data_IF_488671473064
#
_entry.id   IF_488671473064
#
_cell.length_a   1.000
_cell.length_b   1.000
_cell.length_c   1.000
_cell.angle_alpha   90.00
_cell.angle_beta   90.00
_cell.angle_gamma   90.00
#
_symmetry.space_group_name_H-M   'P 1'
#
loop_
_entity.id
_entity.type
_entity.pdbx_description
1 polymer ?
#
# COMPACT_ATOMS: atom_id res chain seq x y z
N UNK A 1 23.73 -24.48 -5.37
CA UNK A 1 22.15 -24.02 -5.49
C UNK A 1 22.20 -22.04 -5.68
N UNK A 2 21.73 -21.82 -7.39
CA UNK A 2 22.41 -20.09 -7.30
C UNK A 2 21.13 -19.29 -6.91
N UNK A 3 21.71 -17.72 -6.32
CA UNK A 3 21.01 -17.34 -5.41
C UNK A 3 20.23 -16.49 -6.22
N UNK A 4 19.22 -16.22 -5.37
CA UNK A 4 17.21 -15.71 -5.82
C UNK A 4 17.68 -14.43 -6.84
N UNK A 5 18.40 -13.37 -6.38
CA UNK A 5 18.84 -11.96 -6.40
C UNK A 5 19.57 -12.10 -8.07
N UNK A 6 20.47 -13.41 -7.96
CA UNK A 6 21.24 -13.47 -9.47
C UNK A 6 19.94 -13.87 -10.55
N UNK A 7 19.28 -14.87 -10.49
CA UNK A 7 18.14 -14.81 -11.58
C UNK A 7 16.95 -13.71 -12.14
N UNK A 8 16.74 -12.84 -10.48
CA UNK A 8 16.01 -11.84 -10.94
C UNK A 8 16.58 -10.81 -11.24
N UNK A 9 17.92 -10.64 -12.08
CA UNK A 9 18.64 -9.41 -12.60
C UNK A 9 18.15 -9.13 -14.47
N UNK A 10 17.76 -8.41 -14.70
CA UNK A 10 17.53 -8.16 -16.46
C UNK A 10 18.29 -9.32 -16.81
N UNK A 11 17.44 -9.86 -18.35
CA UNK A 11 18.72 -10.22 -18.92
C UNK A 11 19.54 -9.76 -19.68
N UNK A 12 19.37 -8.35 -19.94
CA UNK A 12 20.75 -7.72 -20.49
C UNK A 12 21.59 -8.14 -19.64
N UNK A 13 21.40 -8.33 -18.32
CA UNK A 13 23.33 -8.70 -17.22
C UNK A 13 23.19 -10.18 -17.36
N UNK A 14 23.15 -11.24 -18.12
CA UNK A 14 23.04 -12.61 -18.62
C UNK A 14 22.18 -13.15 -17.53
N UNK A 15 21.31 -13.14 -16.75
CA UNK A 15 19.99 -13.41 -16.29
C UNK A 15 19.19 -13.77 -16.76
N UNK A 16 18.16 -14.66 -16.05
CA UNK A 16 16.83 -15.06 -16.52
C UNK A 16 16.09 -14.48 -16.77
N UNK A 17 16.12 -13.23 -15.97
CA UNK A 17 15.29 -12.41 -15.78
C UNK A 17 13.93 -12.41 -15.13
N UNK A 18 14.02 -13.23 -14.33
CA UNK A 18 12.85 -13.46 -13.19
C UNK A 18 12.28 -12.58 -12.79
N UNK A 19 10.85 -12.16 -12.44
CA UNK A 19 10.38 -10.59 -11.95
C UNK A 19 10.70 -11.25 -10.29
N UNK A 20 11.09 -10.27 -9.49
CA UNK A 20 11.42 -10.72 -7.96
C UNK A 20 9.74 -10.33 -7.59
N UNK A 21 9.11 -12.13 -7.43
CA UNK A 21 7.99 -11.98 -6.77
C UNK A 21 7.62 -11.17 -5.32
N UNK A 22 8.72 -10.80 -4.18
CA UNK A 22 8.13 -10.22 -3.52
C UNK A 22 8.10 -8.52 -3.94
N UNK A 23 9.28 -7.99 -4.73
CA UNK A 23 9.00 -6.84 -4.87
C UNK A 23 7.96 -6.30 -5.66
N UNK A 24 7.42 -7.92 -6.54
CA UNK A 24 5.96 -7.42 -7.58
C UNK A 24 4.76 -7.54 -6.51
N UNK A 25 5.10 -8.20 -5.80
CA UNK A 25 3.60 -8.60 -4.77
C UNK A 25 3.30 -6.90 -3.54
N UNK A 26 4.97 -6.71 -3.01
CA UNK A 26 4.35 -5.22 -2.93
C UNK A 26 4.11 -4.06 -3.82
N UNK A 27 4.25 -3.80 -4.76
CA UNK A 27 3.66 -3.12 -5.78
C UNK A 27 2.37 -3.25 -6.19
N UNK A 28 2.16 -4.32 -6.30
CA UNK A 28 0.49 -4.59 -6.16
C UNK A 28 -0.02 -4.50 -5.12
N UNK A 29 0.24 -4.95 -3.94
CA UNK A 29 -0.39 -4.23 -2.71
C UNK A 29 -0.34 -2.57 -2.84
N UNK A 30 0.82 -2.03 -3.03
CA UNK A 30 0.85 -0.95 -3.17
C UNK A 30 -0.59 -0.12 -3.80
N UNK A 31 -0.23 -0.62 -5.29
CA UNK A 31 -1.75 -0.45 -6.09
C UNK A 31 -3.06 -0.80 -5.76
N UNK A 32 -3.38 -1.42 -4.81
CA UNK A 32 -4.38 -1.53 -3.94
C UNK A 32 -4.72 -0.38 -2.64
N UNK A 33 -3.48 -0.11 -1.94
CA UNK A 33 -3.41 1.34 -1.39
C UNK A 33 -3.78 2.33 -1.84
N UNK A 34 -2.89 2.43 -3.21
CA UNK A 34 -3.60 3.98 -3.96
C UNK A 34 -4.92 3.75 -4.59
N UNK A 35 -5.41 2.69 -4.52
CA UNK A 35 -6.99 2.62 -4.77
C UNK A 35 -7.72 2.99 -4.07
N UNK A 36 -7.45 2.35 -2.42
CA UNK A 36 -8.20 2.86 -1.59
C UNK A 36 -8.11 4.35 -1.34
N UNK A 37 -6.97 5.26 -1.27
CA UNK A 37 -6.91 6.27 -1.07
C UNK A 37 -7.72 7.34 -1.88
N UNK A 38 -7.32 6.80 -3.37
CA UNK A 38 -8.43 7.64 -4.52
C UNK A 38 -10.02 6.96 -4.56
N UNK A 39 -10.47 5.98 -4.43
CA UNK A 39 -11.45 5.57 -5.06
C UNK A 39 -12.58 5.31 -3.87
N UNK A 40 -12.75 6.73 -2.80
CA UNK A 40 -13.89 6.09 -1.78
C UNK A 40 -15.44 5.83 -1.93
N UNK A 41 -15.50 5.58 -3.09
CA UNK A 41 -16.95 5.34 -3.21
C UNK A 41 -17.26 3.96 -3.07
N UNK A 42 -15.67 2.78 -3.81
CA UNK A 42 -16.00 1.52 -3.92
C UNK A 42 -16.52 1.02 -3.14
N UNK A 43 -17.10 -0.29 -2.60
CA UNK A 43 -17.92 -0.93 -1.75
C UNK A 43 -16.71 -1.25 -0.75
N UNK A 44 -15.56 -1.67 -1.20
CA UNK A 44 -14.04 -2.10 -1.03
C UNK A 44 -13.67 -1.10 0.50
N UNK A 45 -13.76 0.46 0.12
CA UNK A 45 -13.59 1.32 0.68
C UNK A 45 -14.15 1.22 1.96
N UNK A 46 -15.67 1.48 1.81
CA UNK A 46 -16.84 1.47 2.46
C UNK A 46 -16.45 0.29 3.51
N UNK A 47 -16.67 -0.51 3.57
CA UNK A 47 -16.25 -1.80 4.01
C UNK A 47 -15.01 -1.69 5.16
N UNK A 48 -13.74 -2.00 4.54
CA UNK A 48 -12.69 -1.56 4.43
C UNK A 48 -12.60 -0.54 5.76
N UNK A 49 -12.57 1.08 5.39
CA UNK A 49 -12.98 2.37 6.12
C UNK A 49 -13.51 2.35 7.80
N UNK A 50 -14.84 1.74 7.38
CA UNK A 50 -15.21 1.13 8.49
C UNK A 50 -15.05 0.35 9.44
N UNK A 51 -14.41 -0.41 8.99
CA UNK A 51 -13.74 -1.67 10.26
C UNK A 51 -12.27 -1.07 10.53
N UNK A 52 -11.22 -0.58 9.46
CA UNK A 52 -10.02 -0.52 10.17
C UNK A 52 -9.28 0.98 10.16
N UNK A 53 -10.22 1.85 9.55
CA UNK A 53 -9.82 3.04 9.52
C UNK A 53 -11.04 3.98 9.44
N UNK A 54 -11.79 4.33 10.06
CA UNK A 54 -12.67 4.45 10.44
C UNK A 54 -12.62 6.63 10.12
N UNK A 55 -11.67 6.97 10.25
CA UNK A 55 -11.74 8.70 9.78
C UNK A 55 -11.39 9.04 8.30
N UNK A 56 -11.10 8.01 7.59
CA UNK A 56 -11.03 7.63 6.24
C UNK A 56 -9.71 8.18 6.23
N UNK A 57 -8.54 7.43 6.84
CA UNK A 57 -6.98 8.14 6.94
C UNK A 57 -6.82 6.57 7.16
N UNK A 58 -6.17 5.99 5.40
CA UNK A 58 -5.69 4.48 5.81
C UNK A 58 -4.38 4.46 6.54
N UNK A 59 -3.25 5.70 6.24
CA UNK A 59 -1.90 5.88 7.46
C UNK A 59 -2.41 6.39 8.86
N UNK A 60 -4.09 5.87 9.01
CA UNK A 60 -3.73 6.33 10.88
C UNK A 60 -4.73 5.26 11.29
N UNK A 61 -4.74 3.90 10.32
CA UNK A 61 -5.33 2.44 10.87
C UNK A 61 -5.30 2.33 11.99
N UNK A 62 -6.06 1.68 12.96
CA UNK A 62 -6.48 0.91 14.08
C UNK A 62 -5.93 -0.18 14.67
N UNK A 63 -4.57 -0.74 14.94
CA UNK A 63 -4.52 -2.06 15.77
C UNK A 63 -5.34 -2.73 15.88
N UNK A 64 -5.24 -4.17 15.10
CA UNK A 64 -6.89 -4.88 15.62
C UNK A 64 -6.14 -6.36 16.25
N UNK A 65 -6.77 -6.81 17.11
CA UNK A 65 -5.72 -8.17 17.57
C UNK A 65 -6.46 -9.30 16.60
N UNK A 66 -7.51 -9.46 16.03
CA UNK A 66 -7.89 -10.34 15.08
C UNK A 66 -8.57 -9.64 13.49
N UNK A 67 -7.58 -9.02 12.83
CA UNK A 67 -7.54 -8.56 11.86
C UNK A 67 -7.68 -9.54 10.83
N UNK A 68 -7.97 -9.79 9.27
CA UNK A 68 -7.62 -10.73 8.12
C UNK A 68 -6.30 -10.60 7.68
N UNK A 69 -6.15 -11.68 7.39
CA UNK A 69 -4.51 -11.74 7.04
C UNK A 69 -4.37 -10.70 5.98
N UNK A 70 -5.52 -10.84 4.85
CA UNK A 70 -5.55 -9.75 3.41
C UNK A 70 -5.13 -8.18 4.18
N UNK A 71 -5.88 -7.36 4.98
CA UNK A 71 -5.45 -6.12 5.92
C UNK A 71 -4.08 -6.17 6.31
N UNK A 72 -3.67 -6.95 7.05
CA UNK A 72 -2.21 -7.14 7.76
C UNK A 72 -1.17 -6.88 6.66
N UNK A 73 -1.38 -7.68 5.51
CA UNK A 73 -0.70 -7.58 4.41
C UNK A 73 -0.59 -6.13 3.85
N UNK A 74 -1.78 -5.41 2.96
CA UNK A 74 -2.00 -4.08 3.15
C UNK A 74 -1.60 -3.11 4.19
N UNK A 75 -1.96 -3.46 5.12
CA UNK A 75 -1.47 -2.20 6.63
C UNK A 75 -0.12 -2.42 6.64
N UNK A 76 0.89 -3.66 6.23
CA UNK A 76 2.46 -3.33 6.04
C UNK A 76 2.68 -2.86 4.70
N UNK A 77 2.22 -3.12 3.92
CA UNK A 77 2.70 -2.06 2.43
C UNK A 77 2.32 -0.74 3.02
N UNK A 78 1.20 -0.33 3.31
CA UNK A 78 0.63 1.16 3.66
C UNK A 78 1.71 1.57 4.26
N UNK A 79 2.17 0.67 5.20
CA UNK A 79 3.78 1.66 6.10
C UNK A 79 5.39 1.30 5.35
N UNK A 80 5.10 0.42 4.66
CA UNK A 80 6.22 0.33 3.73
C UNK A 80 6.79 1.18 2.87
N UNK A 81 4.98 1.72 2.45
CA UNK A 81 5.04 2.82 0.90
C UNK A 81 4.34 4.24 1.37
N UNK A 82 4.84 4.74 2.80
CA UNK A 82 4.26 5.42 3.67
C UNK A 82 5.37 6.47 2.88
N UNK A 83 6.51 6.74 2.57
CA UNK A 83 7.53 7.79 2.24
C UNK A 83 7.27 8.14 0.65
N UNK A 84 6.41 6.76 -0.33
CA UNK A 84 6.30 7.03 -1.28
C UNK A 84 4.81 7.79 -2.27
N UNK A 85 4.02 7.66 -0.57
CA UNK A 85 2.27 7.64 -1.37
C UNK A 85 2.65 9.15 -0.53
N UNK A 86 3.26 10.10 -1.59
CA UNK A 86 2.85 11.65 -1.40
C UNK A 86 1.39 12.00 -1.80
N UNK A 87 0.56 12.41 -0.62
CA UNK A 87 -0.69 13.02 -0.89
C UNK A 87 -1.26 14.08 -1.87
N UNK A 88 -1.34 13.92 -2.82
CA UNK A 88 -1.17 15.35 -3.95
C UNK A 88 -2.52 15.89 -3.17
N UNK A 89 -2.73 17.47 -3.16
CA UNK A 89 -3.66 18.26 -2.25
C UNK A 89 -4.38 18.41 -3.39
N UNK A 90 -5.44 17.82 -3.63
CA UNK A 90 -7.22 17.97 -4.17
C UNK A 90 -7.46 19.52 -4.02
N UNK A 91 -8.70 19.68 -4.03
CA UNK A 91 -9.41 20.81 -3.15
C UNK A 91 -9.09 20.98 -2.07
N UNK A 92 -8.71 21.79 -1.59
CA UNK A 92 -8.54 22.24 0.07
C UNK A 92 -9.41 22.21 1.37
N UNK A 93 -10.27 21.42 0.56
CA UNK A 93 -11.76 21.38 1.71
C UNK A 93 -11.41 20.32 2.89
N UNK A 94 -10.21 19.19 2.28
CA UNK A 94 -9.85 17.65 2.61
C UNK A 94 -8.45 17.86 3.85
N UNK A 95 -7.68 18.46 4.06
CA UNK A 95 -6.79 19.36 4.71
C UNK A 95 -6.88 19.89 6.02
N UNK A 96 -6.39 19.65 6.95
CA UNK A 96 -5.97 20.05 8.30
C UNK A 96 -5.07 20.53 8.17
N UNK A 97 -4.39 21.74 7.95
CA UNK A 97 -3.07 22.41 8.11
C UNK A 97 -2.80 22.02 9.44
N UNK A 98 -3.40 22.44 10.13
CA UNK A 98 -2.70 22.41 11.89
C UNK A 98 -2.56 20.84 12.29
N UNK A 99 -3.01 19.93 11.38
CA UNK A 99 -2.71 18.28 12.40
C UNK A 99 -1.11 17.95 11.68
N UNK A 100 -1.39 18.34 10.08
CA UNK A 100 -0.37 17.27 9.36
C UNK A 100 1.08 17.89 9.01
N UNK A 101 1.54 19.04 10.44
CA UNK A 101 2.38 19.82 10.13
C UNK A 101 3.42 18.84 11.40
#
# INVERSE_FOLDING_TARGET
MLPWKNLCQPKGMGAIGIQDMRLFNIALLGRQVWRLVNNKESICFKVLSSKYFPDDNIFKAKRMDKALLTWLSIAAATEMLKNGFDLQVGNGDSINIWVDN
#
